data_IF_790285748037
#
_entry.id   IF_790285748037
#
_cell.length_a   1.000
_cell.length_b   1.000
_cell.length_c   1.000
_cell.angle_alpha   90.00
_cell.angle_beta   90.00
_cell.angle_gamma   90.00
#
_symmetry.space_group_name_H-M   'P 1'
#
loop_
_entity.id
_entity.type
_entity.pdbx_description
1 polymer ?
#
# COMPACT_ATOMS: atom_id res chain seq x y z
N UNK A 1 3.11 1.60 -16.68
CA UNK A 1 2.27 0.90 -16.41
C UNK A 1 1.88 1.57 -15.24
N UNK A 2 0.74 1.64 -14.55
CA UNK A 2 1.05 2.22 -12.69
C UNK A 2 0.06 0.54 -12.33
N UNK A 3 0.27 1.08 -10.91
CA UNK A 3 -0.51 0.05 -10.18
C UNK A 3 -1.76 0.99 -9.40
N UNK A 4 -2.11 0.33 -7.83
CA UNK A 4 -2.77 0.99 -6.94
C UNK A 4 -1.71 1.38 -5.88
N UNK A 5 -2.51 2.10 -4.39
CA UNK A 5 -1.97 2.55 -3.67
C UNK A 5 -3.17 2.23 -2.53
N UNK A 6 -2.45 1.76 -1.44
CA UNK A 6 -3.23 1.15 -0.01
C UNK A 6 -2.55 1.95 1.07
N UNK A 7 -3.34 2.55 2.00
CA UNK A 7 -2.80 3.25 3.40
C UNK A 7 -3.17 2.78 4.30
N UNK A 8 -2.08 1.36 4.33
CA UNK A 8 -2.07 0.81 5.77
C UNK A 8 -1.76 1.29 6.37
N UNK A 9 -0.34 1.92 6.82
CA UNK A 9 -0.20 2.68 8.09
C UNK A 9 0.71 4.40 7.87
N UNK A 10 0.03 5.12 6.97
CA UNK A 10 1.07 6.19 6.59
C UNK A 10 0.28 7.44 7.38
N UNK A 11 1.47 8.48 7.42
CA UNK A 11 1.38 9.51 8.23
C UNK A 11 0.16 10.19 7.22
N UNK A 12 -1.22 10.56 7.77
CA UNK A 12 -2.39 11.02 6.61
C UNK A 12 -2.25 12.83 6.75
N UNK A 13 -1.09 13.23 7.81
CA UNK A 13 -1.17 14.86 7.65
C UNK A 13 -0.65 15.46 6.29
N UNK A 14 0.01 14.32 5.56
CA UNK A 14 0.86 14.95 4.14
C UNK A 14 -0.35 14.94 3.29
N UNK A 15 -1.47 14.14 3.04
CA UNK A 15 -2.21 14.09 2.27
C UNK A 15 -2.91 16.25 2.37
N UNK A 16 -3.13 16.62 3.30
CA UNK A 16 -3.70 17.99 3.98
C UNK A 16 -2.48 18.98 2.70
N UNK A 17 -1.65 18.71 1.86
CA UNK A 17 -0.30 19.20 1.47
C UNK A 17 -0.62 19.46 0.42
N UNK A 18 -1.66 18.53 -0.20
CA UNK A 18 -2.30 18.55 -1.63
C UNK A 18 -3.76 18.13 -2.23
N UNK A 19 -4.11 18.31 -3.15
CA UNK A 19 -5.71 18.07 -3.78
C UNK A 19 -5.80 16.38 -3.58
N UNK A 20 -6.05 15.58 -2.97
CA UNK A 20 -5.71 14.08 -3.33
C UNK A 20 -7.08 13.93 -4.24
N UNK A 21 -6.91 13.03 -5.56
CA UNK A 21 -7.68 12.31 -6.48
C UNK A 21 -8.47 14.02 -6.97
N UNK A 22 -8.05 14.79 -7.26
CA UNK A 22 -8.82 15.91 -7.62
C UNK A 22 -10.13 16.14 -6.57
N UNK A 23 -10.32 15.35 -5.69
CA UNK A 23 -11.35 15.79 -4.67
C UNK A 23 -11.14 16.46 -3.69
N UNK A 24 -12.05 17.38 -3.02
CA UNK A 24 -11.71 18.60 -1.98
C UNK A 24 -12.60 18.59 -1.27
N UNK A 25 -13.70 17.69 -1.15
CA UNK A 25 -15.09 17.24 -0.08
C UNK A 25 -14.77 15.77 0.56
N UNK A 26 -13.85 15.46 0.32
CA UNK A 26 -13.40 13.91 1.53
C UNK A 26 -12.17 13.71 1.63
N UNK A 27 -11.97 13.13 2.60
CA UNK A 27 -10.78 13.09 3.50
C UNK A 27 -10.22 11.65 2.84
N UNK A 28 -8.95 11.61 3.33
CA UNK A 28 -8.52 9.63 2.90
C UNK A 28 -8.59 9.43 4.23
N UNK A 29 -8.10 7.86 4.64
CA UNK A 29 -8.25 7.22 5.89
C UNK A 29 -6.48 6.06 5.38
N UNK A 30 -6.46 5.49 6.49
CA UNK A 30 -6.05 4.31 6.57
C UNK A 30 -6.32 3.39 6.88
N UNK A 31 -5.97 1.99 7.32
CA UNK A 31 -6.30 0.65 7.83
C UNK A 31 -6.35 0.79 9.05
N UNK A 32 -4.99 1.27 9.56
CA UNK A 32 -4.74 1.44 10.77
C UNK A 32 -5.50 2.49 11.23
N UNK A 33 -6.28 3.84 11.12
CA UNK A 33 -7.07 4.83 11.68
C UNK A 33 -8.67 3.76 11.43
N UNK A 34 -9.06 3.55 10.09
CA UNK A 34 -10.12 2.92 10.55
C UNK A 34 -10.08 1.60 11.75
N UNK A 35 -9.31 0.94 11.70
CA UNK A 35 -9.20 -0.22 13.19
C UNK A 35 -9.00 0.25 14.34
N UNK A 36 -7.89 1.44 14.43
CA UNK A 36 -8.04 1.74 15.67
C UNK A 36 -6.37 1.34 16.19
N UNK A 37 -5.51 0.50 15.25
CA UNK A 37 -4.26 -0.50 15.88
C UNK A 37 -3.23 -0.05 14.45
N UNK A 38 -2.15 0.05 15.07
CA UNK A 38 -0.90 -0.65 14.05
C UNK A 38 -1.31 -1.91 13.36
N UNK A 39 -1.00 -2.16 11.66
CA UNK A 39 -0.88 -2.94 11.03
C UNK A 39 0.33 -3.08 10.13
N UNK A 40 0.49 -4.59 10.45
CA UNK A 40 1.78 -4.75 9.88
C UNK A 40 1.60 -4.67 8.72
N UNK A 41 2.86 -4.41 7.32
CA UNK A 41 2.57 -4.97 5.78
C UNK A 41 2.33 -6.12 5.79
N UNK A 42 3.00 -7.18 6.25
CA UNK A 42 3.05 -8.59 6.48
C UNK A 42 1.77 -9.22 6.64
N UNK A 43 0.73 -8.52 7.24
CA UNK A 43 -0.73 -8.82 7.73
C UNK A 43 -1.04 -8.46 6.46
N UNK A 44 -1.67 -7.46 5.66
CA UNK A 44 -1.66 -7.58 4.60
C UNK A 44 -1.79 -8.02 3.48
N UNK A 45 -0.39 -8.29 3.03
CA UNK A 45 0.44 -9.04 2.09
C UNK A 45 -0.56 -10.36 2.08
N UNK A 46 -0.21 -11.33 3.40
CA UNK A 46 -1.31 -12.39 3.88
C UNK A 46 -2.63 -12.36 3.43
N UNK A 47 -3.51 -11.31 3.37
CA UNK A 47 -4.45 -10.90 2.78
C UNK A 47 -4.96 -10.49 1.38
N UNK A 48 -3.93 -9.68 0.71
CA UNK A 48 -4.30 -8.87 -0.94
C UNK A 48 -3.51 -10.07 -1.35
N UNK A 49 -2.76 -11.04 -1.12
CA UNK A 49 -2.06 -12.13 -2.50
C UNK A 49 -3.23 -13.16 -2.75
N UNK A 50 -3.88 -13.54 -1.42
CA UNK A 50 -4.98 -14.98 -2.23
C UNK A 50 -6.30 -14.31 -2.60
N UNK A 51 -7.04 -12.82 -2.46
CA UNK A 51 -7.79 -12.10 -3.20
C UNK A 51 -7.15 -11.99 -4.37
N UNK A 52 -6.15 -10.86 -4.85
CA UNK A 52 -5.71 -11.13 -5.98
C UNK A 52 -5.68 -11.92 -6.84
N UNK A 53 -5.20 -13.59 -6.89
CA UNK A 53 -5.27 -14.39 -7.36
C UNK A 53 -6.59 -15.11 -7.69
N UNK A 54 -7.52 -14.53 -6.71
CA UNK A 54 -8.80 -14.50 -6.44
C UNK A 54 -10.18 -13.88 -8.10
N UNK A 55 -9.39 -12.87 -7.55
CA UNK A 55 -9.90 -11.75 -8.74
C UNK A 55 -9.72 -11.69 -10.05
N UNK A 56 -8.11 -12.23 -9.90
CA UNK A 56 -7.93 -12.24 -11.50
C UNK A 56 -7.66 -13.59 -12.35
N UNK A 57 -7.61 -14.99 -11.36
CA UNK A 57 -7.85 -15.89 -12.14
C UNK A 57 -6.26 -16.27 -12.68
N UNK A 58 -5.16 -15.92 -11.54
CA UNK A 58 -3.69 -15.92 -11.77
C UNK A 58 -3.24 -16.68 -10.36
N UNK A 59 -1.76 -17.14 -10.96
CA UNK A 59 -0.82 -17.56 -9.44
C UNK A 59 0.44 -16.39 -9.38
N UNK A 60 0.40 -15.84 -7.73
CA UNK A 60 1.28 -15.07 -7.76
C UNK A 60 2.44 -15.45 -7.28
N UNK A 61 3.31 -15.00 -7.96
CA UNK A 61 4.80 -15.99 -7.17
C UNK A 61 5.70 -14.50 -6.64
N UNK A 62 6.25 -15.02 -5.30
CA UNK A 62 6.99 -14.37 -4.19
C UNK A 62 8.17 -13.77 -4.55
N UNK A 63 8.36 -12.97 -5.33
CA UNK A 63 9.93 -12.64 -5.42
C UNK A 63 10.76 -12.44 -4.74
N UNK A 64 11.62 -13.44 -4.39
CA UNK A 64 12.26 -13.09 -3.12
C UNK A 64 13.09 -12.36 -3.78
N UNK A 65 12.93 -10.41 -3.52
CA UNK A 65 14.29 -9.70 -3.08
C UNK A 65 15.30 -9.54 -2.34
N UNK A 66 15.98 -10.30 -3.46
CA UNK A 66 17.62 -9.91 -3.31
C UNK A 66 17.51 -8.44 -2.87
N UNK A 67 17.96 -8.07 -1.49
CA UNK A 67 17.72 -6.74 -1.67
C UNK A 67 19.50 -6.37 -1.74
N UNK A 68 19.68 -6.04 -3.31
CA UNK A 68 20.49 -5.39 -4.44
C UNK A 68 20.00 -3.55 -3.88
N UNK A 69 20.55 -3.54 -3.10
CA UNK A 69 20.47 -2.14 -3.03
C UNK A 69 22.28 -2.02 -2.50
N UNK A 70 22.97 -1.82 -3.63
CA UNK A 70 24.19 -1.38 -4.16
C UNK A 70 23.72 -0.17 -3.92
N UNK A 71 24.51 0.54 -3.20
CA UNK A 71 25.30 1.74 -2.93
C UNK A 71 25.59 2.07 -3.91
N UNK A 72 25.17 2.91 -5.03
CA UNK A 72 25.71 4.10 -5.83
C UNK A 72 24.47 5.01 -6.54
N UNK A 73 24.73 6.11 -5.83
CA UNK A 73 25.21 7.52 -6.96
C UNK A 73 25.44 8.56 -5.87
N UNK A 74 27.03 9.21 -6.39
CA UNK A 74 27.34 9.99 -5.90
C UNK A 74 26.68 11.84 -5.11
#
# INVERSE_FOLDING_TARGET
MHGFALNVDPDLSFFSMIVPCGIRDRGVTSMSAVLGRRILLQEVEDRLIPHFEQVFGVTVKHATALLNLETSHP
#
